data_IF_778122581799
#
_entry.id   IF_778122581799
#
_cell.length_a   1.000
_cell.length_b   1.000
_cell.length_c   1.000
_cell.angle_alpha   90.00
_cell.angle_beta   90.00
_cell.angle_gamma   90.00
#
_symmetry.space_group_name_H-M   'P 1'
#
loop_
_entity.id
_entity.type
_entity.pdbx_description
1 polymer ?
#
# COMPACT_ATOMS: atom_id res chain seq x y z
N UNK A 1 11.14 -26.08 3.52
CA UNK A 1 11.85 -26.48 4.42
C UNK A 1 11.25 -25.00 6.07
N UNK A 2 10.51 -25.50 6.70
CA UNK A 2 10.22 -24.36 7.53
C UNK A 2 10.34 -24.55 8.90
N UNK A 3 10.68 -23.54 9.71
CA UNK A 3 11.28 -23.30 10.95
C UNK A 3 11.41 -24.77 11.81
N UNK A 4 10.35 -25.41 11.80
CA UNK A 4 10.59 -26.57 12.16
C UNK A 4 10.34 -27.94 11.53
N UNK A 5 10.81 -28.87 11.89
CA UNK A 5 11.01 -30.50 11.62
C UNK A 5 9.66 -31.11 12.60
N UNK A 6 8.67 -31.44 11.83
CA UNK A 6 7.26 -31.81 12.69
C UNK A 6 5.72 -30.80 12.44
N UNK A 7 4.79 -31.93 13.32
CA UNK A 7 4.17 -30.79 13.39
C UNK A 7 3.85 -29.72 14.46
N UNK A 8 3.54 -28.78 14.12
CA UNK A 8 3.42 -27.57 15.34
C UNK A 8 2.80 -28.53 16.36
N UNK A 9 3.46 -27.93 17.67
CA UNK A 9 2.89 -28.65 19.14
C UNK A 9 1.72 -27.40 19.68
N UNK A 10 0.78 -28.01 19.78
CA UNK A 10 -0.17 -26.97 20.63
C UNK A 10 0.52 -26.57 21.71
N UNK A 11 0.34 -25.16 21.83
CA UNK A 11 0.87 -24.13 22.78
C UNK A 11 -0.08 -24.26 23.69
N UNK A 12 0.00 -24.75 25.20
CA UNK A 12 -0.55 -24.87 26.28
C UNK A 12 -1.30 -23.40 26.33
N UNK A 13 -2.52 -23.93 26.70
CA UNK A 13 -3.85 -22.61 27.33
C UNK A 13 -4.16 -22.34 25.38
N UNK A 14 -3.79 -22.32 24.85
CA UNK A 14 -4.49 -22.09 23.27
C UNK A 14 -4.80 -23.30 23.03
N UNK A 15 -7.18 -22.94 22.91
CA UNK A 15 -7.15 -23.54 22.11
C UNK A 15 -7.61 -23.44 20.53
N UNK A 16 -7.38 -24.32 19.72
CA UNK A 16 -7.27 -24.11 18.34
C UNK A 16 -8.90 -23.88 18.01
N UNK A 17 -9.82 -22.52 17.97
CA UNK A 17 -10.77 -22.47 17.31
C UNK A 17 -10.54 -22.04 16.01
N UNK A 18 -10.58 -23.07 15.21
CA UNK A 18 -10.96 -23.17 13.67
C UNK A 18 -12.35 -22.52 13.43
N UNK A 19 -12.53 -21.64 13.10
CA UNK A 19 -13.25 -20.20 12.54
C UNK A 19 -14.14 -21.75 11.10
N UNK A 20 -15.10 -21.68 11.46
CA UNK A 20 -16.11 -22.53 10.34
C UNK A 20 -16.67 -21.28 9.25
N UNK A 21 -15.64 -20.39 8.23
CA UNK A 21 -16.01 -19.32 7.49
C UNK A 21 -15.60 -20.34 6.39
N UNK A 22 -16.41 -19.87 5.32
CA UNK A 22 -16.46 -20.63 4.18
C UNK A 22 -15.04 -20.11 2.97
N UNK A 23 -14.09 -20.36 3.11
CA UNK A 23 -13.27 -20.34 2.16
C UNK A 23 -13.26 -20.85 0.83
N UNK A 24 -12.62 -20.75 -0.04
CA UNK A 24 -12.05 -21.72 -1.33
C UNK A 24 -11.81 -22.88 -1.23
N UNK A 25 -11.55 -23.60 0.24
CA UNK A 25 -11.65 -24.76 0.41
C UNK A 25 -10.47 -25.94 -0.22
N UNK A 26 -9.71 -25.06 -0.65
CA UNK A 26 -8.58 -25.51 -1.26
C UNK A 26 -6.98 -26.64 -0.42
N UNK A 27 -7.13 -25.40 0.62
CA UNK A 27 -6.07 -26.11 1.76
C UNK A 27 -6.82 -25.31 3.13
N UNK A 28 -6.72 -26.23 4.18
CA UNK A 28 -7.07 -25.89 5.85
C UNK A 28 -6.04 -24.11 6.11
N UNK A 29 -5.03 -24.54 5.72
CA UNK A 29 -3.72 -23.79 6.03
C UNK A 29 -3.71 -22.39 5.65
N UNK A 30 -3.22 -22.27 4.30
CA UNK A 30 -4.16 -21.04 3.17
C UNK A 30 -5.04 -20.39 3.54
N UNK A 31 -6.05 -21.17 4.17
CA UNK A 31 -8.07 -20.23 4.40
C UNK A 31 -7.60 -19.83 6.04
N UNK A 32 -6.67 -20.50 7.07
CA UNK A 32 -6.40 -19.98 8.29
C UNK A 32 -5.36 -18.36 7.99
N UNK A 33 -4.76 -18.34 6.95
CA UNK A 33 -3.77 -17.46 6.43
C UNK A 33 -4.33 -16.28 5.63
N UNK A 34 -5.35 -16.78 5.56
CA UNK A 34 -6.38 -15.69 4.45
C UNK A 34 -7.37 -15.13 5.79
N UNK A 35 -7.84 -15.78 6.35
CA UNK A 35 -8.70 -15.68 7.56
C UNK A 35 -7.94 -14.27 8.72
N UNK A 36 -6.66 -14.71 9.38
CA UNK A 36 -5.69 -14.26 9.98
C UNK A 36 -5.22 -12.76 9.43
N UNK A 37 -4.74 -12.88 7.87
CA UNK A 37 -4.24 -11.28 7.28
C UNK A 37 -5.42 -10.84 6.90
N UNK A 38 -6.50 -10.90 6.46
CA UNK A 38 -7.84 -10.21 6.46
C UNK A 38 -8.52 -9.74 7.96
N UNK A 39 -8.09 -10.57 9.08
CA UNK A 39 -8.18 -10.07 10.16
C UNK A 39 -8.41 -8.47 10.53
N UNK A 40 -7.11 -8.13 9.93
CA UNK A 40 -6.44 -6.57 10.52
C UNK A 40 -7.36 -5.40 9.75
N UNK A 41 -7.93 -4.82 10.54
CA UNK A 41 -8.27 -3.43 10.52
C UNK A 41 -7.34 -2.05 9.85
N UNK A 42 -7.79 -1.19 9.31
CA UNK A 42 -6.93 -0.13 8.91
C UNK A 42 -7.07 0.86 10.17
N UNK A 43 -5.54 1.36 10.25
CA UNK A 43 -6.20 2.89 11.58
C UNK A 43 -5.18 3.96 10.88
N UNK A 44 -6.16 5.06 11.48
CA UNK A 44 -5.81 6.36 10.52
C UNK A 44 -3.95 6.82 10.96
N UNK A 45 -3.79 7.58 10.00
CA UNK A 45 -2.11 8.12 10.20
C UNK A 45 -2.19 8.90 11.52
N UNK A 46 -1.13 8.92 12.31
CA UNK A 46 -0.81 9.48 13.26
C UNK A 46 -0.62 10.69 12.69
N UNK A 47 0.15 10.85 11.60
CA UNK A 47 0.29 12.25 11.21
C UNK A 47 -1.11 13.51 10.54
N UNK A 48 -2.40 13.40 10.71
CA UNK A 48 -3.22 14.28 10.48
C UNK A 48 -3.96 14.64 11.66
N UNK A 49 -4.54 16.07 11.73
CA UNK A 49 -4.89 16.41 12.98
C UNK A 49 -6.39 15.59 13.59
N UNK A 50 -7.24 15.37 12.95
CA UNK A 50 -7.86 14.83 13.62
C UNK A 50 -8.58 13.71 12.90
N UNK A 51 -9.45 12.61 12.96
CA UNK A 51 -10.28 11.99 11.66
C UNK A 51 -11.12 12.67 10.63
N UNK A 52 -10.67 12.48 9.54
CA UNK A 52 -10.86 13.43 8.37
C UNK A 52 -9.86 14.34 8.09
N UNK A 53 -9.43 14.96 9.10
CA UNK A 53 -8.52 16.14 9.00
C UNK A 53 -7.19 16.08 8.52
N UNK A 54 -6.97 16.54 7.66
CA UNK A 54 -5.57 17.14 7.16
C UNK A 54 -5.20 18.29 7.53
N UNK A 55 -3.91 18.73 7.55
CA UNK A 55 -2.87 20.00 8.26
C UNK A 55 -3.38 20.76 6.79
N UNK A 56 -2.96 22.05 6.82
CA UNK A 56 -2.75 23.28 5.88
C UNK A 56 -1.97 22.93 4.88
N UNK A 57 -0.73 21.85 5.08
CA UNK A 57 0.60 21.91 4.40
C UNK A 57 0.10 19.99 3.80
N UNK A 58 -1.01 19.30 4.76
CA UNK A 58 -0.92 18.24 4.11
C UNK A 58 -2.32 18.72 2.62
N UNK A 59 -3.13 19.39 2.90
CA UNK A 59 -4.22 19.95 1.93
C UNK A 59 -3.78 20.43 0.58
N UNK A 60 -2.38 21.14 0.71
CA UNK A 60 -1.46 21.88 -0.29
C UNK A 60 -0.94 20.51 -1.19
N UNK A 61 -0.42 19.94 -0.36
CA UNK A 61 0.24 18.37 -0.96
C UNK A 61 -1.29 17.90 -1.71
N UNK A 62 -2.16 17.65 -1.24
CA UNK A 62 -2.95 16.65 -1.64
C UNK A 62 -3.89 17.64 -3.11
N UNK A 63 -4.00 18.91 -3.00
CA UNK A 63 -4.19 19.21 -4.26
C UNK A 63 -2.96 19.39 -5.45
N UNK A 64 -1.18 19.23 -4.88
CA UNK A 64 -0.92 18.82 -5.58
C UNK A 64 -0.80 17.30 -6.56
N UNK A 65 -1.55 16.37 -5.23
CA UNK A 65 -1.52 14.49 -5.92
C UNK A 65 -2.40 14.96 -7.08
N UNK A 66 -3.09 15.45 -6.96
CA UNK A 66 -4.61 15.60 -7.61
C UNK A 66 -4.28 16.32 -9.33
N UNK A 67 -3.17 17.08 -8.76
CA UNK A 67 -3.07 17.39 -10.21
C UNK A 67 -2.27 16.75 -11.28
N UNK A 68 -3.24 16.85 -12.37
CA UNK A 68 -2.99 16.00 -13.76
C UNK A 68 -1.87 15.90 -14.19
N UNK A 69 -0.53 17.75 -13.91
CA UNK A 69 0.24 17.65 -14.36
C UNK A 69 1.75 16.89 -13.72
N UNK A 70 0.57 16.74 -12.12
CA UNK A 70 2.10 16.18 -11.62
C UNK A 70 1.91 14.26 -11.93
N UNK A 71 0.50 14.40 -11.66
CA UNK A 71 0.27 13.12 -12.51
C UNK A 71 -0.01 11.67 -11.12
N UNK A 72 0.27 12.01 -9.80
CA UNK A 72 0.26 11.04 -9.13
C UNK A 72 -0.72 9.73 -9.34
N UNK A 73 -1.86 10.78 -9.11
CA UNK A 73 -3.50 9.94 -8.58
C UNK A 73 -3.66 9.44 -10.44
N UNK A 74 -2.97 9.43 -11.20
CA UNK A 74 -3.27 8.42 -12.60
C UNK A 74 -3.09 7.12 -12.14
N UNK A 75 -2.27 6.69 -10.76
CA UNK A 75 -1.92 5.56 -10.92
C UNK A 75 -2.49 5.13 -9.40
N UNK A 76 -2.07 5.90 -8.17
CA UNK A 76 -2.40 6.37 -7.07
C UNK A 76 -3.72 6.64 -6.73
N UNK A 77 -5.11 6.01 -6.71
CA UNK A 77 -6.37 6.44 -7.23
C UNK A 77 -7.53 5.61 -6.50
N UNK A 78 -8.50 6.20 -5.81
CA UNK A 78 -9.26 5.74 -5.46
C UNK A 78 -9.37 5.77 -3.52
N UNK A 79 -10.00 4.66 -2.83
CA UNK A 79 -9.95 4.76 -1.48
C UNK A 79 -8.80 3.98 -1.16
N UNK A 80 -8.02 3.47 -2.06
CA UNK A 80 -7.29 2.87 -1.56
C UNK A 80 -5.78 3.55 -2.04
N UNK A 81 -5.73 4.21 -2.47
CA UNK A 81 -4.73 4.80 -3.86
C UNK A 81 -3.72 4.31 -4.24
N UNK A 82 -4.52 3.13 -5.24
CA UNK A 82 -3.97 2.26 -5.70
C UNK A 82 -4.97 1.63 -6.96
N UNK A 83 -4.77 1.67 -8.15
CA UNK A 83 -5.36 1.23 -9.28
C UNK A 83 -5.17 -0.26 -9.75
N UNK A 84 -4.69 -1.12 -9.02
CA UNK A 84 -4.41 -2.72 -8.72
C UNK A 84 -5.87 -3.54 -8.89
N UNK A 85 -5.90 -4.12 -9.57
CA UNK A 85 -7.61 -4.71 -9.66
C UNK A 85 -6.73 -6.34 -9.22
N UNK A 86 -8.02 -7.08 -8.79
CA UNK A 86 -8.05 -8.85 -8.76
C UNK A 86 -8.60 -8.86 -10.03
N UNK A 87 -7.70 -9.91 -10.71
CA UNK A 87 -7.92 -10.99 -11.86
C UNK A 87 -6.76 -10.73 -12.67
N UNK A 88 -6.61 -11.56 -13.69
CA UNK A 88 -5.30 -11.58 -14.53
C UNK A 88 -4.88 -11.21 -15.53
N UNK A 89 -5.38 -9.49 -15.14
CA UNK A 89 -4.79 -8.69 -16.03
C UNK A 89 -4.76 -7.28 -15.11
N UNK A 90 -3.97 -7.46 -14.48
CA UNK A 90 -3.57 -5.91 -12.99
C UNK A 90 -2.86 -5.02 -13.92
N UNK A 91 -2.76 -3.54 -13.73
CA UNK A 91 -2.61 -2.67 -14.33
C UNK A 91 -1.01 -2.82 -13.49
N UNK A 92 -0.23 -2.56 -14.83
CA UNK A 92 1.52 -2.59 -13.89
C UNK A 92 1.83 -1.19 -14.96
N UNK A 93 3.03 -1.08 -14.43
CA UNK A 93 3.09 0.69 -14.66
C UNK A 93 4.86 0.54 -14.59
N UNK A 94 5.25 1.28 -15.05
CA UNK A 94 7.14 1.35 -15.58
C UNK A 94 7.26 2.37 -14.87
N UNK A 95 8.01 2.52 -13.94
CA UNK A 95 8.13 3.77 -12.94
C UNK A 95 9.43 4.11 -12.86
N UNK A 96 10.36 3.35 -14.10
CA UNK A 96 11.74 4.30 -14.23
C UNK A 96 12.86 3.52 -13.40
N UNK A 97 12.06 2.32 -12.40
CA UNK A 97 13.07 2.33 -11.20
C UNK A 97 13.67 0.48 -11.47
N UNK A 98 13.28 0.19 -12.85
CA UNK A 98 13.28 -1.21 -12.29
C UNK A 98 14.65 -1.86 -13.40
N UNK A 99 15.56 -0.74 -13.78
CA UNK A 99 16.59 -1.31 -14.03
C UNK A 99 17.49 -1.22 -12.92
N UNK A 100 16.75 -0.35 -11.99
CA UNK A 100 18.43 -0.35 -10.78
C UNK A 100 18.81 -1.49 -10.20
N UNK A 101 18.16 -2.06 -10.21
CA UNK A 101 18.22 -3.89 -9.46
C UNK A 101 19.06 -4.89 -10.22
N UNK A 102 19.56 -5.34 -10.35
CA UNK A 102 20.29 -6.16 -11.10
C UNK A 102 19.92 -7.73 -11.31
N UNK A 103 19.23 -7.62 -10.29
CA UNK A 103 18.63 -9.16 -9.56
C UNK A 103 17.10 -8.60 -10.03
N UNK A 104 16.96 -7.72 -10.52
CA UNK A 104 15.26 -8.16 -11.42
C UNK A 104 15.10 -8.83 -12.48
N UNK A 105 14.19 -10.03 -12.33
CA UNK A 105 14.04 -10.80 -13.33
C UNK A 105 12.57 -10.78 -14.18
N UNK A 106 11.91 -10.12 -13.45
CA UNK A 106 10.33 -9.76 -14.08
C UNK A 106 10.02 -8.88 -14.71
N UNK A 107 11.04 -7.59 -14.87
CA UNK A 107 11.08 -6.42 -15.81
C UNK A 107 10.39 -5.59 -14.89
N UNK A 108 10.62 -3.99 -15.56
CA UNK A 108 10.49 -2.74 -15.03
C UNK A 108 9.28 -2.42 -14.41
N UNK A 109 7.87 -2.96 -14.93
CA UNK A 109 6.51 -2.57 -14.18
C UNK A 109 6.27 -3.56 -13.05
N UNK A 110 5.59 -2.53 -12.59
CA UNK A 110 5.28 -3.18 -11.48
C UNK A 110 3.44 -2.82 -11.09
N UNK A 111 2.79 -3.80 -9.93
CA UNK A 111 1.40 -3.45 -9.88
C UNK A 111 1.65 -2.24 -8.33
N UNK A 112 0.63 -0.98 -9.10
CA UNK A 112 0.66 -0.20 -8.10
C UNK A 112 0.24 -0.09 -6.43
N UNK A 113 1.25 -0.19 -5.45
CA UNK A 113 1.13 -0.27 -3.95
C UNK A 113 0.19 0.54 -3.70
N UNK A 114 -1.34 0.14 -2.69
CA UNK A 114 -1.62 1.02 -1.80
C UNK A 114 -0.95 2.01 -1.18
N UNK A 115 -1.13 3.35 -0.80
CA UNK A 115 0.11 4.00 0.02
C UNK A 115 -0.73 4.18 1.50
N UNK A 116 -1.68 3.43 1.64
CA UNK A 116 -2.20 3.61 2.64
C UNK A 116 -1.46 2.68 4.42
N UNK A 117 -0.74 3.95 4.92
CA UNK A 117 0.19 3.79 5.42
C UNK A 117 1.73 3.60 5.50
N UNK A 118 1.70 4.30 4.56
CA UNK A 118 2.87 4.44 3.70
C UNK A 118 4.19 5.44 4.72
N UNK A 119 3.98 5.75 5.85
CA UNK A 119 4.83 6.24 6.83
C UNK A 119 5.34 5.89 7.52
N UNK A 120 4.81 4.33 7.42
CA UNK A 120 5.60 3.31 8.12
C UNK A 120 6.28 2.71 7.78
N UNK A 121 6.99 2.17 5.81
CA UNK A 121 7.27 0.96 5.59
C UNK A 121 8.88 1.62 4.43
N UNK A 122 9.04 2.66 5.53
CA UNK A 122 10.64 3.18 4.66
C UNK A 122 11.59 1.79 5.17
N UNK A 123 12.50 1.78 4.14
CA UNK A 123 12.51 2.33 3.04
C UNK A 123 11.76 1.40 1.76
N UNK A 124 11.79 2.88 0.69
CA UNK A 124 10.58 2.71 -0.29
C UNK A 124 10.92 2.08 -1.92
N UNK A 125 9.98 1.94 -2.65
CA UNK A 125 10.47 1.65 -3.54
C UNK A 125 10.61 0.11 -3.91
N UNK A 126 10.23 -1.15 -4.93
CA UNK A 126 10.52 -2.37 -4.75
C UNK A 126 11.82 -2.97 -4.74
N UNK A 127 12.78 -2.55 -4.97
CA UNK A 127 14.05 -2.69 -4.42
C UNK A 127 14.93 -2.04 -3.09
N UNK A 128 13.68 -0.86 -2.09
CA UNK A 128 14.51 -0.25 -0.75
C UNK A 128 15.50 0.43 -1.19
N UNK A 129 15.71 1.53 -2.32
CA UNK A 129 16.86 2.51 -1.97
C UNK A 129 16.56 3.47 -1.96
N UNK A 130 15.08 4.06 -1.84
CA UNK A 130 14.78 5.21 -1.61
C UNK A 130 14.90 5.20 -0.08
N UNK A 131 15.38 6.06 1.24
CA UNK A 131 15.09 5.92 3.02
C UNK A 131 14.29 6.91 2.83
N UNK A 132 13.91 7.74 1.97
CA UNK A 132 12.85 8.84 2.44
C UNK A 132 12.16 9.11 1.36
N UNK A 133 10.57 9.83 1.48
CA UNK A 133 9.54 9.92 0.35
C UNK A 133 10.26 11.04 0.11
N UNK A 134 11.04 11.94 0.54
CA UNK A 134 11.34 12.95 -0.26
C UNK A 134 12.67 12.52 -1.55
N UNK A 135 13.21 11.61 -1.16
CA UNK A 135 13.82 10.39 -2.02
C UNK A 135 13.47 10.31 -3.11
N UNK A 136 12.01 9.74 -2.51
CA UNK A 136 10.95 9.19 -4.27
C UNK A 136 11.00 10.01 -5.27
N UNK A 137 10.62 11.23 -4.16
CA UNK A 137 10.12 12.47 -5.28
C UNK A 137 11.11 13.65 -5.71
N UNK A 138 12.64 12.93 -5.49
CA UNK A 138 13.50 13.96 -6.34
C UNK A 138 14.57 12.98 -6.49
N UNK A 139 15.78 12.03 -6.00
CA UNK A 139 16.60 11.47 -6.59
C UNK A 139 16.35 9.78 -6.97
N UNK A 140 15.32 9.46 -6.68
CA UNK A 140 14.73 8.11 -6.82
C UNK A 140 13.59 8.15 -7.78
N UNK A 141 13.14 9.57 -8.71
CA UNK A 141 12.06 9.64 -9.34
C UNK A 141 13.18 10.16 -10.93
N UNK A 142 13.71 9.40 -11.27
CA UNK A 142 14.42 9.76 -12.78
C UNK A 142 13.83 9.69 -14.00
N UNK A 143 14.06 11.19 -14.72
CA UNK A 143 13.38 11.38 -15.78
C UNK A 143 11.35 11.93 -15.76
N UNK A 144 11.51 11.68 -14.41
CA UNK A 144 9.91 11.83 -13.71
C UNK A 144 8.97 11.03 -13.99
N UNK A 145 9.50 9.95 -14.12
CA UNK A 145 8.79 8.13 -15.00
C UNK A 145 7.56 7.96 -13.17
N UNK A 146 7.97 8.54 -12.29
CA UNK A 146 7.09 8.12 -11.05
C UNK A 146 6.10 9.08 -10.35
N UNK A 147 5.50 10.12 -11.60
CA UNK A 147 5.33 10.99 -10.95
C UNK A 147 5.97 12.34 -11.37
N UNK A 148 5.39 13.56 -12.09
CA UNK A 148 6.21 15.06 -12.58
C UNK A 148 6.38 15.93 -11.66
N UNK A 149 7.46 15.74 -10.92
CA UNK A 149 8.04 16.18 -9.77
C UNK A 149 9.09 17.42 -10.12
N UNK A 150 9.63 17.29 -10.93
CA UNK A 150 11.06 17.68 -11.33
C UNK A 150 10.94 19.64 -11.28
N UNK A 151 9.49 20.05 -11.74
CA UNK A 151 9.29 21.45 -11.87
C UNK A 151 8.73 21.79 -10.40
N UNK A 152 8.59 21.25 -9.60
CA UNK A 152 8.14 21.56 -8.46
C UNK A 152 9.01 21.97 -7.40
N UNK A 153 8.71 23.56 -6.62
CA UNK A 153 9.64 23.71 -5.89
C UNK A 153 10.19 22.88 -4.72
N UNK A 154 11.07 23.07 -3.41
CA UNK A 154 11.17 22.19 -2.14
C UNK A 154 10.17 22.06 -1.55
N UNK A 155 9.75 23.91 -1.81
CA UNK A 155 7.99 23.50 -0.41
C UNK A 155 6.78 22.61 -0.74
N UNK A 156 6.85 22.71 -2.31
CA UNK A 156 5.60 21.80 -2.70
C UNK A 156 5.99 20.07 -2.83
N UNK A 157 7.22 19.87 -2.93
CA UNK A 157 7.67 18.45 -2.39
C UNK A 157 7.41 17.87 -0.57
N UNK A 158 7.40 19.04 -0.19
CA UNK A 158 7.47 18.88 1.21
C UNK A 158 6.07 18.98 1.53
N UNK A 159 5.03 19.72 1.21
CA UNK A 159 3.86 19.53 0.88
C UNK A 159 3.06 18.03 0.46
N UNK A 160 3.58 17.77 -0.63
CA UNK A 160 3.24 16.50 -1.22
C UNK A 160 3.63 15.26 0.20
N UNK A 161 4.95 14.91 0.72
CA UNK A 161 5.28 14.13 1.45
C UNK A 161 4.40 14.32 2.92
N UNK A 162 3.94 16.01 3.03
CA UNK A 162 3.24 15.60 4.16
C UNK A 162 1.58 15.17 4.25
N UNK A 163 1.25 15.16 2.54
CA UNK A 163 -0.41 14.37 2.53
C UNK A 163 0.34 13.13 2.26
N UNK A 164 1.17 12.41 1.54
CA UNK A 164 1.62 11.26 1.22
C UNK A 164 2.01 10.47 2.84
N UNK A 165 2.60 11.05 3.92
CA UNK A 165 2.20 10.66 5.60
C UNK A 165 0.94 10.89 6.16
N UNK A 166 -0.24 11.50 5.31
CA UNK A 166 -1.16 11.10 6.16
C UNK A 166 -2.35 10.47 6.01
N UNK A 167 -2.22 9.67 4.73
CA UNK A 167 -2.53 8.21 4.36
C UNK A 167 -2.52 7.11 5.34
N UNK A 168 -3.43 6.92 5.60
CA UNK A 168 -5.19 7.20 5.67
C UNK A 168 -5.50 8.29 6.39
N UNK A 169 -6.39 9.38 5.73
CA UNK A 169 -6.75 10.23 6.78
C UNK A 169 -8.74 10.17 7.54
N UNK A 170 -8.75 9.46 6.15
CA UNK A 170 -10.30 8.68 6.44
C UNK A 170 -10.24 7.43 6.28
N UNK A 171 -11.21 6.59 6.71
CA UNK A 171 -11.13 5.05 6.86
C UNK A 171 -11.55 4.89 5.63
N UNK A 172 -10.93 4.11 4.63
CA UNK A 172 -11.72 3.34 3.57
C UNK A 172 -12.71 2.52 3.87
N UNK A 173 -13.44 2.49 2.06
CA UNK A 173 -15.00 1.44 2.91
C UNK A 173 -14.50 0.44 2.86
N UNK A 174 -15.51 -0.49 3.66
CA UNK A 174 -15.41 -1.96 3.70
C UNK A 174 -15.63 -2.74 2.71
N UNK A 175 -15.64 -2.37 1.54
CA UNK A 175 -16.07 -2.80 0.50
C UNK A 175 -15.50 -2.12 -1.21
N UNK A 176 -15.21 -2.91 -2.00
CA UNK A 176 -14.15 -2.32 -2.95
C UNK A 176 -14.49 -3.22 -4.54
N UNK A 177 -13.97 -2.83 -5.13
CA UNK A 177 -14.10 -3.58 -6.88
C UNK A 177 -13.26 -4.39 -6.69
N UNK A 178 -12.42 -4.73 -5.58
CA UNK A 178 -11.02 -5.72 -5.27
C UNK A 178 -11.36 -6.22 -3.96
N UNK A 179 -13.07 -5.96 -3.35
CA UNK A 179 -13.27 -6.98 -2.47
C UNK A 179 -13.27 -8.49 -2.78
N UNK A 180 -12.31 -9.60 -2.28
CA UNK A 180 -12.74 -10.76 -2.19
C UNK A 180 -14.31 -11.56 -1.87
N UNK A 181 -14.55 -12.15 -2.42
CA UNK A 181 -16.46 -13.14 -1.84
C UNK A 181 -16.08 -13.31 -0.50
N UNK A 182 -15.03 -14.37 -0.38
CA UNK A 182 -15.26 -14.69 0.82
C UNK A 182 -14.34 -14.12 1.84
N UNK A 183 -14.08 -12.73 2.27
CA UNK A 183 -13.10 -12.05 3.14
C UNK A 183 -13.86 -11.84 4.51
N UNK A 184 -13.52 -12.36 5.61
CA UNK A 184 -14.23 -12.85 6.37
C UNK A 184 -14.42 -11.21 7.34
N UNK A 185 -15.34 -11.17 7.55
CA UNK A 185 -15.86 -9.30 8.16
C UNK A 185 -15.98 -9.36 9.44
N UNK A 186 -14.84 -9.11 10.33
CA UNK A 186 -15.17 -8.58 11.85
C UNK A 186 -16.46 -8.49 12.62
N UNK A 187 -17.35 -9.80 13.16
CA UNK A 187 -18.49 -9.15 13.45
C UNK A 187 -18.06 -7.71 14.69
N UNK A 188 -18.98 -6.73 14.50
CA UNK A 188 -18.31 -5.86 14.90
C UNK A 188 -19.17 -5.64 16.83
#
# INVERSE_FOLDING_TARGET
YGLTKGALTSKNGFEKTELKEILSGKSADLDALAIYTNSFGFTLSPHIEAPGKLSKQAERGKALFFNNQVACASCHSGPYYSDSQLGAKGKIHDVGTGNDDPSEKMGPQYDTPTLLGLYRNAPYLHHGKAKTLMEVLTTQNLKDKHGKTSHLSTSEKEDLVEFLKALPYEMPPDETPNTVKFRLTPKK
#
